data_IF_654943169375
#
_entry.id   IF_654943169375
#
_cell.length_a   1.000
_cell.length_b   1.000
_cell.length_c   1.000
_cell.angle_alpha   90.00
_cell.angle_beta   90.00
_cell.angle_gamma   90.00
#
_symmetry.space_group_name_H-M   'P 1'
#
loop_
_entity.id
_entity.type
_entity.pdbx_description
1 polymer ?
#
# COMPACT_ATOMS: atom_id res chain seq x y z
N UNK A 1 1.34 32.14 7.47
CA UNK A 1 0.80 30.88 8.25
C UNK A 1 -0.45 31.17 8.60
N UNK A 2 -1.33 30.60 7.93
CA UNK A 2 -3.24 30.20 8.97
C UNK A 2 -3.08 29.98 9.57
N UNK A 3 -4.20 30.97 10.54
CA UNK A 3 -4.41 30.90 11.62
C UNK A 3 -6.07 29.68 11.93
N UNK A 4 -5.14 28.72 12.79
CA UNK A 4 -6.65 27.53 13.00
C UNK A 4 -7.85 28.64 13.68
N UNK A 5 -8.55 28.11 13.53
CA UNK A 5 -10.15 28.80 14.49
C UNK A 5 -10.68 27.21 15.22
N UNK A 6 -11.30 27.66 16.04
CA UNK A 6 -11.35 26.50 16.78
C UNK A 6 -13.10 26.73 16.23
N UNK A 7 -13.64 25.02 16.37
CA UNK A 7 -14.56 24.78 15.39
C UNK A 7 -15.75 24.85 16.71
N UNK A 8 -16.81 25.92 16.03
CA UNK A 8 -18.02 25.99 17.35
C UNK A 8 -18.73 25.00 17.68
N UNK A 9 -19.06 23.65 17.38
CA UNK A 9 -19.96 22.73 17.17
C UNK A 9 -19.24 21.36 18.17
N UNK A 10 -17.79 21.74 17.76
CA UNK A 10 -16.57 20.07 18.56
C UNK A 10 -15.87 21.11 19.70
N UNK A 11 -15.58 22.59 19.37
CA UNK A 11 -14.87 22.45 20.41
C UNK A 11 -12.89 22.82 20.34
N UNK A 12 -12.93 22.08 18.94
CA UNK A 12 -11.18 21.60 18.86
C UNK A 12 -11.20 22.52 17.99
N UNK A 13 -9.92 22.68 18.24
CA UNK A 13 -9.22 23.50 17.01
C UNK A 13 -9.06 23.13 15.42
N UNK A 14 -9.89 23.52 14.84
CA UNK A 14 -9.62 23.48 13.59
C UNK A 14 -7.95 23.29 12.64
N UNK A 15 -7.23 22.19 12.85
CA UNK A 15 -6.22 21.71 12.77
C UNK A 15 -6.36 21.53 10.94
N UNK A 16 -5.87 22.20 10.16
CA UNK A 16 -5.40 21.95 8.88
C UNK A 16 -4.39 21.41 8.87
N UNK A 17 -4.54 19.99 8.67
CA UNK A 17 -3.66 19.31 8.46
C UNK A 17 -3.06 19.61 7.15
N UNK A 18 -1.71 20.15 6.57
CA UNK A 18 -1.60 20.32 5.02
C UNK A 18 -1.31 19.00 4.62
N UNK A 19 -2.03 18.13 4.95
CA UNK A 19 -2.01 16.55 4.07
C UNK A 19 -2.16 16.81 3.11
N UNK A 20 -1.71 16.50 1.80
CA UNK A 20 -2.45 16.25 0.59
C UNK A 20 -3.27 14.96 0.89
N UNK A 21 -4.74 15.72 0.27
CA UNK A 21 -5.71 14.45 0.24
C UNK A 21 -6.82 14.56 -0.51
N UNK A 22 -6.74 13.30 -1.05
CA UNK A 22 -7.50 13.04 -2.58
C UNK A 22 -8.80 12.38 -2.29
N UNK A 23 -9.78 12.55 -2.42
CA UNK A 23 -11.02 12.10 -2.03
C UNK A 23 -11.78 11.55 -3.45
N UNK A 24 -12.22 9.74 -3.26
CA UNK A 24 -12.54 9.46 -4.47
C UNK A 24 -13.83 9.07 -4.06
N UNK A 25 -14.86 8.49 -5.18
CA UNK A 25 -16.45 8.17 -5.04
C UNK A 25 -16.47 6.77 -4.42
N UNK A 26 -15.21 5.90 -4.46
CA UNK A 26 -15.53 4.13 -3.61
C UNK A 26 -14.06 4.31 -3.54
N UNK A 27 -14.24 3.00 -2.99
CA UNK A 27 -12.49 2.33 -2.37
C UNK A 27 -12.41 1.64 -3.81
N UNK A 28 -12.60 1.02 -4.73
CA UNK A 28 -12.20 0.36 -6.14
C UNK A 28 -11.23 1.53 -6.71
N UNK A 29 -11.74 2.76 -7.04
CA UNK A 29 -11.02 4.08 -7.68
C UNK A 29 -9.84 4.41 -6.61
N UNK A 30 -9.63 4.38 -5.33
CA UNK A 30 -8.82 4.70 -4.49
C UNK A 30 -8.01 3.98 -4.37
N UNK A 31 -8.21 2.17 -4.53
CA UNK A 31 -7.63 1.26 -5.02
C UNK A 31 -6.62 1.43 -5.89
N UNK A 32 -7.19 1.57 -7.09
CA UNK A 32 -6.65 1.86 -8.34
C UNK A 32 -5.52 2.82 -8.03
N UNK A 33 -6.49 4.04 -7.89
CA UNK A 33 -5.35 5.15 -8.13
C UNK A 33 -4.02 4.95 -7.12
N UNK A 34 -4.33 4.62 -5.51
CA UNK A 34 -2.39 4.02 -4.88
C UNK A 34 -1.64 3.34 -5.98
N UNK A 35 -2.61 2.13 -6.62
CA UNK A 35 -2.00 0.83 -7.31
C UNK A 35 -0.68 1.96 -8.34
N UNK A 36 -1.31 2.75 -8.82
CA UNK A 36 -0.74 3.48 -10.08
C UNK A 36 0.47 4.03 -9.95
N UNK A 37 0.21 4.57 -8.33
CA UNK A 37 1.36 5.84 -7.63
C UNK A 37 1.87 4.40 -7.10
N UNK A 38 2.04 3.62 -6.50
CA UNK A 38 3.03 2.42 -6.51
C UNK A 38 3.57 1.99 -7.60
N UNK A 39 2.79 1.59 -8.68
CA UNK A 39 3.56 1.36 -10.05
C UNK A 39 4.73 2.86 -10.37
N UNK A 40 3.93 3.45 -10.61
CA UNK A 40 5.06 4.47 -10.97
C UNK A 40 6.34 4.73 -10.42
N UNK A 41 6.38 4.77 -8.71
CA UNK A 41 7.19 4.58 -8.11
C UNK A 41 8.08 3.09 -8.05
N UNK A 42 7.92 2.32 -8.39
CA UNK A 42 8.42 1.17 -8.81
C UNK A 42 9.51 1.48 -9.87
N UNK A 43 8.23 2.03 -11.20
CA UNK A 43 9.09 2.11 -12.04
C UNK A 43 10.22 2.74 -12.39
N UNK A 44 9.98 4.31 -11.64
CA UNK A 44 11.03 5.39 -11.29
C UNK A 44 12.26 4.89 -10.84
N UNK A 45 11.89 3.83 -9.76
CA UNK A 45 12.60 3.04 -9.51
C UNK A 45 14.04 2.45 -9.87
N UNK A 46 13.16 1.93 -10.75
CA UNK A 46 13.79 0.66 -11.53
C UNK A 46 14.37 1.54 -12.71
N UNK A 47 14.43 2.59 -13.33
CA UNK A 47 14.66 3.29 -14.38
C UNK A 47 16.02 3.78 -13.24
N UNK A 48 16.16 4.45 -12.55
CA UNK A 48 17.10 4.64 -11.81
C UNK A 48 18.20 3.70 -11.00
N UNK A 49 18.22 2.53 -10.84
CA UNK A 49 18.35 1.28 -10.87
C UNK A 49 18.78 1.32 -9.80
N UNK A 50 17.67 1.36 -8.81
CA UNK A 50 18.02 1.37 -6.92
C UNK A 50 16.72 0.64 -6.57
N UNK A 51 16.75 -0.10 -6.03
CA UNK A 51 15.54 -0.53 -5.14
C UNK A 51 14.02 0.07 -4.74
N UNK A 52 13.02 0.04 -4.96
CA UNK A 52 11.77 0.63 -4.21
C UNK A 52 11.47 -0.01 -3.38
N UNK A 53 11.79 0.32 -2.16
CA UNK A 53 11.55 0.18 -0.55
C UNK A 53 9.98 0.75 -0.13
N UNK A 54 9.18 -0.50 0.17
CA UNK A 54 7.83 -0.26 0.34
C UNK A 54 7.30 -0.97 2.03
N UNK A 55 6.40 -0.67 2.35
CA UNK A 55 5.70 -0.97 3.60
C UNK A 55 4.35 -0.74 3.37
N UNK A 56 4.08 -2.16 3.94
CA UNK A 56 2.99 -3.07 3.27
C UNK A 56 2.23 -3.10 4.89
N UNK A 57 0.84 -2.97 5.05
CA UNK A 57 0.10 -3.47 5.65
C UNK A 57 -1.02 -3.91 5.29
N UNK A 58 -1.64 -4.59 6.54
CA UNK A 58 -2.31 -6.33 6.16
C UNK A 58 -4.20 -5.27 6.51
N UNK A 59 -4.81 -6.47 6.56
CA UNK A 59 -6.37 -5.66 6.65
C UNK A 59 -7.15 -5.83 5.70
N UNK A 60 -8.54 -5.17 5.65
CA UNK A 60 -9.57 -5.47 4.58
C UNK A 60 -9.07 -4.50 3.85
N UNK A 61 -9.05 -3.49 4.41
CA UNK A 61 -8.62 -2.20 3.50
C UNK A 61 -7.34 -2.09 1.84
N UNK A 62 -6.56 -2.79 2.22
CA UNK A 62 -5.59 -2.61 0.97
C UNK A 62 -5.52 -3.74 0.46
N UNK A 63 -7.03 -4.74 0.48
CA UNK A 63 -7.34 -6.19 -0.14
C UNK A 63 -6.86 -5.80 -1.79
N UNK A 64 -8.14 -4.59 -1.96
CA UNK A 64 -8.39 -3.91 -3.88
C UNK A 64 -6.67 -3.21 -4.32
N UNK A 65 -6.09 -2.87 -3.42
CA UNK A 65 -5.02 -2.24 -4.02
C UNK A 65 -4.02 -3.84 -4.21
N UNK A 66 -4.03 -4.30 -3.44
CA UNK A 66 -3.12 -5.81 -3.99
C UNK A 66 -3.80 -6.40 -5.41
N UNK A 67 -4.42 -6.66 -5.35
CA UNK A 67 -5.89 -7.18 -6.33
C UNK A 67 -5.15 -5.87 -7.52
N UNK A 68 -4.84 -5.06 -7.50
CA UNK A 68 -4.84 -4.17 -8.90
C UNK A 68 -3.31 -4.18 -9.01
N UNK A 69 -2.61 -4.41 -7.72
CA UNK A 69 -1.02 -4.41 -8.16
C UNK A 69 -0.75 -5.77 -9.08
N UNK A 70 -1.67 -6.65 -8.18
CA UNK A 70 -1.26 -8.22 -9.35
C UNK A 70 -1.83 -7.90 -10.80
N UNK A 71 -2.82 -7.42 -11.04
CA UNK A 71 -3.63 -7.52 -12.05
C UNK A 71 -2.24 -6.25 -13.61
N UNK A 72 -1.57 -5.65 -12.52
CA UNK A 72 -0.92 -4.34 -13.29
C UNK A 72 0.70 -5.30 -14.02
N UNK A 73 0.60 -6.28 -12.96
CA UNK A 73 2.09 -7.37 -12.52
C UNK A 73 1.84 -7.85 -13.90
N UNK A 74 0.26 -8.85 -14.23
CA UNK A 74 -0.16 -9.57 -15.43
C UNK A 74 -0.15 -9.24 -16.19
N UNK A 75 -1.20 -7.80 -16.81
CA UNK A 75 -1.30 -7.39 -17.82
C UNK A 75 -0.86 -6.46 -18.34
N UNK A 76 0.03 -5.50 -17.61
CA UNK A 76 0.58 -4.31 -17.65
C UNK A 76 2.08 -4.44 -17.74
N UNK A 77 2.76 -5.42 -17.36
CA UNK A 77 4.15 -5.81 -17.35
C UNK A 77 4.48 -4.82 -16.15
N UNK A 78 3.98 -4.20 -15.16
CA UNK A 78 4.80 -3.66 -13.67
C UNK A 78 5.47 -5.11 -13.35
N UNK A 79 7.04 -5.06 -12.72
CA UNK A 79 7.90 -5.87 -11.84
C UNK A 79 8.43 -5.64 -10.76
N UNK A 80 8.26 -6.59 -10.30
CA UNK A 80 8.69 -6.27 -8.59
C UNK A 80 10.06 -6.73 -8.67
N UNK A 81 10.58 -6.65 -9.47
CA UNK A 81 12.16 -7.57 -8.86
C UNK A 81 13.44 -6.44 -8.17
N UNK A 82 12.64 -5.34 -8.27
CA UNK A 82 13.38 -4.64 -7.53
C UNK A 82 13.19 -4.32 -6.33
N UNK A 83 12.11 -4.55 -6.23
CA UNK A 83 11.07 -3.95 -4.71
C UNK A 83 11.64 -5.61 -3.45
N UNK A 84 11.80 -4.49 -2.63
CA UNK A 84 11.80 -4.96 -1.12
C UNK A 84 10.39 -4.35 -0.37
N UNK A 85 10.27 -5.34 0.40
CA UNK A 85 8.99 -5.00 0.96
C UNK A 85 9.44 -5.54 2.56
N UNK A 86 8.50 -4.38 3.74
CA UNK A 86 8.72 -4.32 5.02
C UNK A 86 6.61 -4.32 5.31
N UNK A 87 6.52 -5.55 6.28
CA UNK A 87 5.20 -5.76 6.56
C UNK A 87 5.22 -5.57 7.80
N UNK A 88 4.25 -4.71 8.45
CA UNK A 88 3.82 -3.67 9.68
C UNK A 88 4.11 -4.64 10.92
N UNK A 89 3.67 -5.92 10.93
CA UNK A 89 3.24 -6.76 11.74
C UNK A 89 2.73 -8.07 11.69
N UNK A 90 3.19 -8.84 12.91
CA UNK A 90 2.54 -10.13 13.01
C UNK A 90 2.13 -10.64 13.99
N UNK A 91 1.54 -11.40 14.74
CA UNK A 91 1.28 -12.10 15.58
C UNK A 91 2.11 -13.11 16.52
N UNK A 92 2.35 -12.45 17.80
CA UNK A 92 3.18 -13.64 18.50
C UNK A 92 2.83 -14.64 19.86
N UNK A 93 3.14 -16.01 19.41
CA UNK A 93 3.49 -16.89 18.73
C UNK A 93 2.73 -16.80 17.78
N UNK A 94 3.19 -17.16 16.65
CA UNK A 94 2.09 -17.74 15.33
C UNK A 94 3.34 -18.79 14.17
N UNK A 95 2.01 -19.54 13.93
CA UNK A 95 2.83 -20.32 12.53
C UNK A 95 2.41 -19.66 11.08
N UNK A 96 3.30 -19.42 10.33
CA UNK A 96 3.29 -19.26 9.22
C UNK A 96 2.40 -19.44 8.29
N UNK A 97 1.84 -20.38 8.02
CA UNK A 97 1.36 -21.33 7.43
C UNK A 97 -0.37 -21.25 8.00
N UNK A 98 -0.79 -20.26 9.18
CA UNK A 98 -1.62 -20.29 10.09
C UNK A 98 -3.04 -19.68 9.17
N UNK A 99 -4.30 -19.50 9.04
CA UNK A 99 -5.07 -18.88 8.67
C UNK A 99 -4.92 -17.65 9.19
N UNK A 100 -4.58 -17.11 10.27
CA UNK A 100 -4.49 -15.69 10.99
C UNK A 100 -3.36 -15.41 10.68
N UNK A 101 -1.95 -16.18 10.09
CA UNK A 101 -0.74 -15.26 9.52
C UNK A 101 -0.98 -14.43 8.83
N UNK A 102 -0.28 -13.24 8.90
CA UNK A 102 0.46 -12.02 8.06
C UNK A 102 0.77 -12.78 7.18
N UNK A 103 2.03 -13.27 7.20
CA UNK A 103 2.60 -13.64 6.25
C UNK A 103 2.06 -14.35 5.27
N UNK A 104 0.91 -15.56 5.36
CA UNK A 104 0.15 -16.30 4.56
C UNK A 104 -0.90 -15.10 3.84
N UNK A 105 -1.16 -14.15 4.82
CA UNK A 105 -2.18 -13.19 4.23
C UNK A 105 -1.26 -12.33 2.70
N UNK A 106 0.02 -12.17 2.94
CA UNK A 106 0.32 -11.23 1.98
C UNK A 106 0.79 -12.32 0.85
N UNK A 107 1.41 -13.64 1.04
CA UNK A 107 1.65 -14.49 -0.01
C UNK A 107 0.40 -14.73 -1.07
N UNK A 108 -1.07 -15.20 -0.34
CA UNK A 108 -2.15 -15.25 -1.19
C UNK A 108 -2.42 -14.21 -1.67
N UNK A 109 -2.50 -12.63 -1.43
CA UNK A 109 -2.61 -11.43 -1.31
C UNK A 109 -2.03 -11.11 -3.08
N UNK A 110 -0.88 -10.95 -2.53
CA UNK A 110 0.31 -10.00 -3.55
C UNK A 110 1.84 -11.51 -3.86
N UNK A 111 2.15 -11.58 -3.15
CA UNK A 111 3.75 -11.75 -3.09
C UNK A 111 3.29 -13.45 -4.09
N UNK A 112 3.19 -14.00 -3.99
CA UNK A 112 2.84 -15.25 -4.66
C UNK A 112 2.10 -15.28 -6.30
N UNK A 113 2.28 -14.01 -6.42
CA UNK A 113 1.44 -13.49 -7.99
C UNK A 113 2.37 -12.76 -8.39
N UNK A 114 3.37 -12.02 -8.05
CA UNK A 114 3.95 -11.44 -8.45
C UNK A 114 5.78 -11.62 -8.87
N UNK A 115 6.39 -11.07 -9.72
CA UNK A 115 8.03 -11.37 -9.59
C UNK A 115 8.59 -10.54 -8.74
N UNK A 116 8.24 -10.20 -7.09
CA UNK A 116 9.21 -10.27 -6.40
C UNK A 116 10.36 -11.16 -6.02
N UNK A 117 11.27 -11.25 -5.62
CA UNK A 117 12.51 -11.85 -4.93
C UNK A 117 11.94 -12.02 -3.47
N UNK A 118 12.03 -13.44 -3.37
CA UNK A 118 11.97 -14.01 -2.06
C UNK A 118 13.16 -13.57 -0.42
N UNK A 119 14.15 -13.44 -1.09
CA UNK A 119 15.47 -12.99 0.06
C UNK A 119 15.73 -11.70 0.38
#
# INVERSE_FOLDING_TARGET
MLKSKIDKATGFEKRFENINTVVFENSNEASKAVAQEIAALIQSKQKENKPCILGLATGSSPKGLYAELVRLHKEEGLSFKNVISFNLDEYYPMEPNSINSYVRFMKELLFDHVDILPE
#
